data_IF_631621993338
#
_entry.id   IF_631621993338
#
_cell.length_a   1.000
_cell.length_b   1.000
_cell.length_c   1.000
_cell.angle_alpha   90.00
_cell.angle_beta   90.00
_cell.angle_gamma   90.00
#
_symmetry.space_group_name_H-M   'P 1'
#
loop_
_entity.id
_entity.type
_entity.pdbx_description
1 polymer ?
#
# COMPACT_ATOMS: atom_id res chain seq x y z
N UNK A 1 -22.09 -8.12 -7.14
CA UNK A 1 -20.73 -8.71 -6.55
C UNK A 1 -20.12 -8.01 -5.60
N UNK A 2 -19.39 -8.80 -4.69
CA UNK A 2 -18.85 -7.91 -3.35
C UNK A 2 -17.76 -8.28 -4.13
N UNK A 3 -16.58 -7.97 -4.24
CA UNK A 3 -15.38 -7.43 -4.53
C UNK A 3 -14.86 -7.98 -2.92
N UNK A 4 -14.12 -8.76 -3.12
CA UNK A 4 -13.17 -10.10 -1.83
C UNK A 4 -12.27 -8.76 -1.92
N UNK A 5 -11.83 -7.94 -1.61
CA UNK A 5 -10.59 -6.78 -0.60
C UNK A 5 -9.59 -7.96 0.23
N UNK A 6 -8.37 -7.75 -0.31
CA UNK A 6 -7.09 -8.92 0.27
C UNK A 6 -6.82 -8.35 1.57
N UNK A 7 -7.74 -6.81 1.37
CA UNK A 7 -6.74 -5.73 2.67
C UNK A 7 -8.05 -4.98 3.23
N UNK A 8 -8.47 -5.03 4.56
CA UNK A 8 -9.54 -4.21 5.31
C UNK A 8 -8.60 -2.97 5.63
N UNK A 9 -9.00 -2.04 5.34
CA UNK A 9 -8.54 -0.49 5.81
C UNK A 9 -9.29 0.20 6.67
N UNK A 10 -8.83 0.82 7.63
CA UNK A 10 -9.67 1.25 8.64
C UNK A 10 -9.19 2.70 9.04
N UNK A 11 -9.57 3.82 9.24
CA UNK A 11 -9.25 5.25 10.06
C UNK A 11 -9.47 4.88 11.08
N UNK A 12 -8.60 5.30 12.23
CA UNK A 12 -8.81 5.48 13.29
C UNK A 12 -8.03 6.78 13.38
N UNK A 13 -8.38 8.07 13.86
CA UNK A 13 -8.27 9.27 13.81
C UNK A 13 -7.36 9.46 12.85
N UNK A 14 -5.80 9.77 13.26
CA UNK A 14 -4.90 10.35 12.25
C UNK A 14 -4.15 8.92 12.17
N UNK A 15 -4.91 7.54 11.92
CA UNK A 15 -3.64 6.38 11.94
C UNK A 15 -4.68 5.46 10.74
N UNK A 16 -4.09 5.15 9.77
CA UNK A 16 -4.75 4.22 8.66
C UNK A 16 -4.28 2.62 9.32
N UNK A 17 -5.30 1.85 10.04
CA UNK A 17 -4.57 0.61 9.93
C UNK A 17 -4.73 -0.42 8.57
N UNK A 18 -4.26 -1.12 8.00
CA UNK A 18 -3.85 -1.65 6.89
C UNK A 18 -4.01 -3.55 7.39
N UNK A 19 -5.27 -4.03 7.90
CA UNK A 19 -5.16 -5.76 7.89
C UNK A 19 -5.22 -6.63 6.87
N UNK A 20 -3.95 -7.56 6.30
CA UNK A 20 -4.03 -8.04 5.24
C UNK A 20 -5.13 -9.46 5.46
N UNK A 21 -6.32 -9.82 4.98
CA UNK A 21 -7.41 -10.96 5.44
C UNK A 21 -6.59 -11.99 5.19
N UNK A 22 -5.38 -12.08 4.70
CA UNK A 22 -4.79 -13.80 3.85
C UNK A 22 -3.25 -13.77 3.85
N UNK A 23 -2.33 -14.42 4.06
CA UNK A 23 -1.03 -14.45 3.23
C UNK A 23 -0.97 -13.96 1.95
N UNK A 24 0.35 -12.75 2.30
CA UNK A 24 1.17 -12.03 1.50
C UNK A 24 1.60 -13.13 0.33
N UNK A 25 1.88 -13.74 -0.50
CA UNK A 25 2.32 -14.48 -1.32
C UNK A 25 2.81 -13.09 -2.57
N UNK A 26 3.49 -14.06 -3.54
CA UNK A 26 3.65 -13.16 -5.08
C UNK A 26 2.41 -13.29 -5.71
N UNK A 27 1.81 -14.06 -5.38
CA UNK A 27 0.26 -14.85 -6.69
C UNK A 27 -0.66 -13.53 -5.78
N UNK A 28 -1.20 -12.90 -5.00
CA UNK A 28 -1.70 -12.16 -4.41
C UNK A 28 -1.33 -10.58 -4.39
N UNK A 29 0.39 -10.77 -4.74
CA UNK A 29 0.75 -9.36 -4.94
C UNK A 29 -0.17 -8.28 -6.07
N UNK A 30 -0.14 -8.45 -7.09
CA UNK A 30 -0.49 -7.45 -7.80
C UNK A 30 -2.42 -7.30 -7.29
N UNK A 31 -2.65 -7.81 -6.97
CA UNK A 31 -4.27 -7.31 -6.18
C UNK A 31 -3.73 -6.62 -4.97
N UNK A 32 -2.52 -7.10 -4.25
CA UNK A 32 -2.53 -6.20 -2.83
C UNK A 32 -1.94 -4.79 -3.33
N UNK A 33 -1.28 -4.40 -4.60
CA UNK A 33 -1.12 -3.57 -5.03
C UNK A 33 -1.58 -2.16 -5.44
N UNK A 34 -3.03 -3.70 -6.64
CA UNK A 34 -3.77 -2.42 -6.82
C UNK A 34 -4.94 -1.94 -5.36
N UNK A 35 -5.28 -2.95 -4.17
CA UNK A 35 -5.80 -2.76 -3.04
C UNK A 35 -4.91 -1.37 -2.11
N UNK A 36 -3.68 -1.37 -2.47
CA UNK A 36 -2.89 -0.38 -1.74
C UNK A 36 -2.95 0.84 -2.41
N UNK A 37 -3.39 1.35 -3.74
CA UNK A 37 -3.34 2.08 -4.35
C UNK A 37 -4.53 2.95 -3.61
N UNK A 38 -5.40 2.30 -4.07
CA UNK A 38 -6.81 2.44 -3.15
C UNK A 38 -6.63 3.05 -2.06
N UNK A 39 -5.67 2.23 -0.51
CA UNK A 39 -5.33 2.49 0.28
C UNK A 39 -4.60 3.77 0.29
N UNK A 40 -3.46 4.46 -0.61
CA UNK A 40 -3.17 5.65 -0.22
C UNK A 40 -3.60 6.76 -0.64
N UNK A 41 -4.89 6.47 -2.27
CA UNK A 41 -5.54 7.79 -2.48
C UNK A 41 -6.53 8.09 -1.09
N UNK A 42 -6.95 6.61 -0.44
CA UNK A 42 -8.53 7.20 0.67
C UNK A 42 -6.98 8.31 2.10
N UNK A 43 -5.83 7.73 2.03
CA UNK A 43 -4.80 8.33 2.68
C UNK A 43 -4.92 9.58 2.71
N UNK A 44 -4.59 10.11 1.27
CA UNK A 44 -4.16 11.31 0.39
C UNK A 44 -5.69 12.45 0.62
N UNK A 45 -6.33 12.24 0.94
CA UNK A 45 -7.73 12.52 0.90
C UNK A 45 -8.13 13.29 2.82
N UNK A 46 -7.30 12.28 3.71
CA UNK A 46 -7.10 11.95 5.10
C UNK A 46 -6.61 12.61 5.96
N UNK A 47 -6.91 13.00 7.20
CA UNK A 47 -5.62 13.36 8.38
C UNK A 47 -4.50 12.72 8.58
N UNK A 48 -4.70 11.28 8.33
CA UNK A 48 -3.69 10.05 8.45
C UNK A 48 -2.61 10.66 8.45
N UNK A 49 -1.63 10.82 9.78
CA UNK A 49 -0.34 10.85 9.63
C UNK A 49 0.17 9.31 10.16
N UNK A 50 -0.11 8.76 10.50
CA UNK A 50 -0.25 7.66 10.53
C UNK A 50 -0.56 6.39 9.71
N UNK A 51 0.45 4.93 9.30
CA UNK A 51 0.09 3.84 8.93
C UNK A 51 0.59 2.91 10.07
N UNK A 52 -0.24 2.19 9.81
CA UNK A 52 0.25 0.49 11.07
C UNK A 52 -0.56 -0.30 10.14
N UNK A 53 0.29 -1.92 9.98
CA UNK A 53 -0.20 -2.80 9.53
C UNK A 53 -0.05 -3.80 10.33
N UNK A 54 -1.54 -4.64 10.93
CA UNK A 54 -2.15 -4.94 11.43
C UNK A 54 -1.99 -6.79 10.93
N UNK A 55 -0.81 -8.16 11.18
CA UNK A 55 -0.74 -9.25 10.61
C UNK A 55 -1.36 -9.89 11.21
N UNK A 56 -2.90 -9.66 12.46
CA UNK A 56 -3.42 -10.79 13.07
C UNK A 56 -3.92 -12.20 12.31
N UNK A 57 -3.91 -11.88 11.20
CA UNK A 57 -4.80 -12.85 9.92
C UNK A 57 -3.50 -13.30 8.78
N UNK A 58 -2.10 -12.78 9.20
CA UNK A 58 -1.18 -13.32 8.31
C UNK A 58 -0.24 -14.48 8.92
N UNK A 59 0.13 -15.21 8.37
CA UNK A 59 1.24 -16.09 8.72
C UNK A 59 2.23 -16.46 8.02
N UNK A 60 2.31 -16.03 6.92
CA UNK A 60 3.36 -15.36 5.58
C UNK A 60 3.47 -13.59 4.61
N UNK A 61 4.25 -13.91 4.57
CA UNK A 61 4.73 -12.92 3.49
C UNK A 61 5.99 -12.82 2.98
N UNK A 62 6.09 -12.82 1.74
CA UNK A 62 7.18 -13.04 0.80
C UNK A 62 8.08 -11.45 0.72
N UNK A 63 8.94 -12.00 0.30
CA UNK A 63 10.36 -10.98 -0.48
C UNK A 63 9.27 -9.47 -1.19
N UNK A 64 8.56 -9.53 -2.26
CA UNK A 64 8.00 -8.70 -2.30
C UNK A 64 7.08 -8.04 -1.84
N UNK A 65 6.07 -8.79 -0.77
CA UNK A 65 5.32 -8.22 0.21
C UNK A 65 6.04 -6.52 0.88
N UNK A 66 7.36 -6.86 1.55
CA UNK A 66 8.01 -6.62 1.82
C UNK A 66 8.73 -5.14 1.41
N UNK A 67 9.07 -5.27 -0.01
CA UNK A 67 9.13 -3.94 -1.13
C UNK A 67 7.65 -3.01 -0.99
N UNK A 68 6.91 -3.73 -0.98
CA UNK A 68 5.60 -2.48 -0.94
C UNK A 68 5.22 -1.77 0.79
N UNK A 69 5.59 -2.63 1.85
CA UNK A 69 5.72 -2.28 2.92
C UNK A 69 6.58 -1.09 2.95
N UNK A 70 7.58 -1.30 2.34
CA UNK A 70 8.82 -0.04 2.50
C UNK A 70 8.13 0.93 1.20
N UNK A 71 7.47 1.01 0.30
CA UNK A 71 6.73 1.85 -0.75
C UNK A 71 5.96 2.71 0.05
N UNK A 72 4.99 1.88 1.03
CA UNK A 72 3.76 2.33 1.90
C UNK A 72 4.13 3.67 2.75
N UNK A 73 5.59 3.23 3.43
CA UNK A 73 5.89 3.55 4.06
C UNK A 73 6.35 4.90 3.80
N UNK A 74 7.47 4.74 2.56
CA UNK A 74 7.89 6.14 1.82
C UNK A 74 6.85 7.17 1.76
N UNK A 75 5.74 7.02 1.35
CA UNK A 75 4.22 7.74 1.18
C UNK A 75 4.10 8.18 2.45
N UNK A 76 4.08 7.68 3.83
CA UNK A 76 3.17 8.29 4.95
C UNK A 76 4.42 9.37 4.79
N UNK A 77 5.56 8.67 4.87
CA UNK A 77 6.96 9.67 5.61
C UNK A 77 6.92 10.97 4.36
N UNK A 78 6.73 11.09 3.67
CA UNK A 78 7.19 12.00 2.27
C UNK A 78 5.83 13.03 2.37
N UNK A 79 5.04 12.74 2.72
CA UNK A 79 3.55 13.32 2.96
C UNK A 79 3.68 14.16 4.61
N UNK A 80 4.76 13.86 5.41
CA UNK A 80 4.91 14.65 6.44
C UNK A 80 5.83 15.60 6.53
N UNK A 81 6.65 15.49 4.83
CA UNK A 81 7.44 16.78 4.43
C UNK A 81 7.16 17.23 3.18
N UNK A 82 5.98 17.40 3.12
CA UNK A 82 5.04 18.24 1.75
C UNK A 82 5.98 17.51 0.16
N UNK A 83 6.66 16.88 0.05
CA UNK A 83 7.31 16.48 -1.41
C UNK A 83 6.44 15.13 -1.57
N UNK A 84 5.27 15.63 -2.30
CA UNK A 84 4.57 14.43 -3.41
C UNK A 84 5.59 14.91 -4.71
N UNK A 85 6.14 13.52 -5.34
CA UNK A 85 6.52 13.12 -6.39
C UNK A 85 5.29 12.11 -6.53
N UNK A 86 4.41 12.47 -7.73
CA UNK A 86 4.11 11.05 -8.28
C UNK A 86 4.85 9.95 -8.02
N UNK A 87 4.49 9.02 -7.97
CA UNK A 87 5.31 7.52 -8.19
C UNK A 87 4.74 7.32 -9.98
N UNK A 88 5.58 8.46 -11.04
CA UNK A 88 5.79 8.05 -12.12
C UNK A 88 5.80 6.68 -12.53
N UNK A 89 5.22 5.75 -12.90
CA UNK A 89 5.90 4.83 -13.72
C UNK A 89 7.08 5.17 -14.50
N UNK A 90 8.14 3.73 -13.97
CA UNK A 90 9.27 3.59 -14.81
C UNK A 90 8.72 3.16 -16.39
N UNK A 91 7.76 3.60 -17.18
CA UNK A 91 7.43 3.52 -18.29
C UNK A 91 9.16 3.44 -19.32
N UNK A 92 9.17 2.10 -18.71
CA UNK A 92 10.63 1.35 -19.90
C UNK A 92 10.50 2.19 -21.36
N UNK A 93 11.64 3.24 -21.42
CA UNK A 93 12.12 4.11 -22.56
C UNK A 93 12.20 2.88 -23.58
N UNK A 94 11.38 2.60 -25.00
CA UNK A 94 11.89 1.62 -25.79
C UNK A 94 12.52 2.25 -26.99
N UNK A 95 13.20 3.77 -26.42
CA UNK A 95 14.08 4.05 -27.41
C UNK A 95 15.87 3.86 -28.04
N UNK A 96 16.00 2.63 -28.11
CA UNK A 96 17.56 2.23 -28.22
C UNK A 96 17.00 1.03 -29.23
N UNK A 97 17.08 1.36 -30.59
CA UNK A 97 17.22 0.85 -32.13
C UNK A 97 18.05 1.70 -32.77
#
# INVERSE_FOLDING_TARGET
MAIATSLLIEQLDETVVITPSQNLSELVFEQIEQDADQALQLLDGTRAKNAVWDFQHTDYYGSTALSFFVKLWKCVRWWKHGVLQPLRSRARDPSHH
#
